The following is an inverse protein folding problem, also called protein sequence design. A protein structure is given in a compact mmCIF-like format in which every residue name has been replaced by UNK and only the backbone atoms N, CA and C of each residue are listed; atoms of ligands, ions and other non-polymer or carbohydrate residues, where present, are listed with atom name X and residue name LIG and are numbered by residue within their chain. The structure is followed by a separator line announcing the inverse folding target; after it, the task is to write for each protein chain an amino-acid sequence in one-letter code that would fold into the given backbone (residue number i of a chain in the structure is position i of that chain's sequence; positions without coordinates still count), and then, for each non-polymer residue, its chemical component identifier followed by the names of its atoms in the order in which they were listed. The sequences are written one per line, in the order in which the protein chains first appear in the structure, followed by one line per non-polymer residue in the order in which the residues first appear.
data_IF_874878131062
#
_entry.id   IF_874878131062
#
_cell.length_a   1.000
_cell.length_b   1.000
_cell.length_c   1.000
_cell.angle_alpha   90.00
_cell.angle_beta   90.00
_cell.angle_gamma   90.00
#
_symmetry.space_group_name_H-M   'P 1'
#
loop_
_entity.id
_entity.type
_entity.pdbx_description
1 polymer ?
#
# COMPACT_ATOMS: atom_id res chain seq x y z
N UNK A 1 53.29 -53.37 4.99
CA UNK A 1 51.92 -52.53 5.46
C UNK A 1 51.75 -50.79 4.88
N UNK A 2 51.71 -50.39 3.84
CA UNK A 2 51.90 -48.47 3.45
C UNK A 2 50.67 -48.08 4.55
N UNK A 3 50.87 -47.24 5.72
CA UNK A 3 49.80 -46.89 6.03
C UNK A 3 49.25 -45.36 5.41
N UNK A 4 48.27 -45.48 4.67
CA UNK A 4 48.01 -44.27 3.88
C UNK A 4 46.94 -43.38 5.26
N UNK A 5 47.42 -42.39 5.58
CA UNK A 5 46.53 -41.18 6.20
C UNK A 5 45.30 -40.57 5.98
N UNK A 6 44.86 -40.88 5.70
CA UNK A 6 43.03 -40.16 5.39
C UNK A 6 43.31 -38.63 5.63
N UNK A 7 43.97 -37.73 5.02
CA UNK A 7 44.02 -36.44 4.62
C UNK A 7 42.30 -36.33 4.84
N UNK A 8 41.52 -35.51 5.82
CA UNK A 8 40.26 -34.72 5.86
C UNK A 8 40.53 -33.41 4.99
N UNK A 9 40.16 -33.95 3.83
CA UNK A 9 40.05 -32.61 3.46
C UNK A 9 39.05 -31.53 3.46
N UNK A 10 39.48 -30.29 3.50
CA UNK A 10 38.77 -29.30 4.08
C UNK A 10 37.34 -29.48 3.31
N UNK A 11 36.54 -29.38 3.96
CA UNK A 11 34.99 -28.89 3.92
C UNK A 11 34.64 -27.61 3.53
N UNK A 12 34.84 -27.06 2.61
CA UNK A 12 34.33 -26.01 2.23
C UNK A 12 32.78 -25.69 2.81
N UNK A 13 32.91 -24.58 3.29
CA UNK A 13 32.16 -23.99 4.04
C UNK A 13 30.72 -23.32 2.88
N UNK A 14 29.91 -24.38 3.21
CA UNK A 14 28.38 -23.86 2.43
C UNK A 14 28.26 -22.45 2.45
N UNK A 15 27.86 -21.82 1.01
CA UNK A 15 27.50 -19.96 1.76
C UNK A 15 26.00 -19.90 2.40
N UNK A 16 26.59 -19.35 3.67
CA UNK A 16 25.17 -19.41 4.74
C UNK A 16 23.69 -18.41 3.72
N UNK A 17 22.64 -19.00 3.47
CA UNK A 17 21.25 -18.66 2.63
C UNK A 17 21.44 -17.02 3.70
N UNK A 18 21.98 -16.16 2.87
CA UNK A 18 21.09 -14.90 3.16
C UNK A 18 19.97 -14.87 3.10
N UNK A 19 19.10 -14.49 3.68
CA UNK A 19 17.59 -13.84 3.90
C UNK A 19 17.53 -12.26 3.40
N UNK A 20 17.72 -12.23 1.62
CA UNK A 20 17.48 -10.53 0.98
C UNK A 20 16.55 -9.99 1.44
N UNK A 21 15.38 -11.02 1.99
CA UNK A 21 13.99 -10.07 2.34
C UNK A 21 13.41 -10.12 3.96
N UNK A 22 13.58 -8.97 4.23
CA UNK A 22 13.36 -9.34 5.72
C UNK A 22 13.12 -7.80 5.84
N UNK A 23 11.95 -7.38 6.92
CA UNK A 23 11.61 -6.26 7.43
C UNK A 23 12.17 -5.17 7.89
N UNK A 24 13.60 -5.87 8.48
CA UNK A 24 14.47 -4.51 8.98
C UNK A 24 15.67 -3.85 7.57
N UNK A 25 15.76 -5.25 6.85
CA UNK A 25 16.50 -4.43 5.35
C UNK A 25 15.29 -3.62 4.07
N UNK A 26 14.00 -3.97 4.42
CA UNK A 26 13.24 -2.99 3.64
C UNK A 26 12.78 -1.82 4.30
N UNK A 27 12.67 -1.96 5.85
CA UNK A 27 12.54 -0.50 6.49
C UNK A 27 14.14 0.48 6.41
N UNK A 28 15.07 -0.27 6.11
CA UNK A 28 16.17 0.72 5.57
C UNK A 28 16.14 0.94 3.90
N UNK A 29 16.25 0.50 2.83
CA UNK A 29 15.79 0.73 1.71
C UNK A 29 14.57 1.49 1.47
N UNK A 30 13.59 1.53 2.16
CA UNK A 30 12.02 2.77 2.17
C UNK A 30 12.58 3.66 2.62
N UNK A 31 13.52 3.69 3.67
CA UNK A 31 14.04 5.12 4.66
C UNK A 31 15.00 6.07 3.73
N UNK A 32 16.14 4.99 3.06
CA UNK A 32 17.23 5.56 1.81
C UNK A 32 16.22 6.20 0.70
N UNK A 33 15.40 5.45 0.42
CA UNK A 33 14.40 6.08 -0.72
C UNK A 33 13.43 7.10 -0.97
N UNK A 34 13.55 6.86 0.57
CA UNK A 34 12.88 8.98 1.06
C UNK A 34 13.43 9.84 1.10
N UNK A 35 14.77 9.62 1.80
CA UNK A 35 15.66 10.81 1.97
C UNK A 35 15.86 11.20 0.61
N UNK A 36 16.09 10.54 -0.56
CA UNK A 36 16.35 10.80 -1.48
C UNK A 36 15.41 11.95 -2.75
N UNK A 37 14.21 12.12 -1.76
CA UNK A 37 13.20 12.96 -2.19
C UNK A 37 13.10 14.14 -0.97
N UNK A 38 14.08 14.51 -0.05
CA UNK A 38 14.49 14.79 1.31
C UNK A 38 15.28 16.34 0.70
N UNK A 39 15.59 17.57 1.09
CA UNK A 39 16.79 18.25 1.38
C UNK A 39 16.70 18.82 3.10
N UNK A 40 18.26 18.87 3.34
CA UNK A 40 18.66 18.51 4.55
C UNK A 40 19.42 19.85 4.72
N UNK A 41 20.01 20.02 5.97
CA UNK A 41 21.26 21.29 6.40
C UNK A 41 22.71 20.39 6.55
N UNK A 42 22.71 19.56 6.85
CA UNK A 42 23.89 18.26 6.74
C UNK A 42 22.98 16.83 6.31
N UNK A 43 23.17 16.98 4.90
CA UNK A 43 22.77 15.53 4.06
C UNK A 43 22.61 14.23 4.87
N UNK A 44 24.35 14.03 6.01
CA UNK A 44 25.23 13.08 6.07
C UNK A 44 24.21 11.76 7.50
N UNK A 45 23.69 13.19 8.18
CA UNK A 45 23.59 13.15 10.09
C UNK A 45 22.00 13.51 9.90
N UNK A 46 21.39 14.25 9.27
CA UNK A 46 20.18 14.84 9.21
C UNK A 46 18.98 14.11 8.67
N UNK A 47 19.50 13.18 7.92
CA UNK A 47 18.40 12.65 7.49
C UNK A 47 18.12 11.01 8.03
N UNK A 48 19.27 11.42 9.06
CA UNK A 48 18.63 9.90 10.64
C UNK A 48 17.71 10.45 11.75
N UNK A 49 16.04 10.27 11.61
CA UNK A 49 15.74 10.46 12.97
C UNK A 49 15.91 9.40 13.85
N UNK A 50 16.01 9.56 15.27
CA UNK A 50 15.75 9.11 16.32
C UNK A 50 14.18 8.85 16.49
N UNK A 51 13.20 9.53 16.20
CA UNK A 51 11.59 9.42 17.16
C UNK A 51 11.16 10.00 15.76
N UNK A 52 9.78 9.18 15.73
CA UNK A 52 8.21 10.09 15.25
C UNK A 52 7.78 10.60 15.91
N UNK A 53 6.82 11.93 15.64
CA UNK A 53 6.52 12.77 16.46
C UNK A 53 5.12 13.05 15.50
N UNK A 54 3.89 13.11 16.09
CA UNK A 54 2.88 13.59 15.53
C UNK A 54 2.92 15.23 15.06
N UNK A 55 3.23 16.20 16.07
CA UNK A 55 3.11 17.29 16.04
C UNK A 55 4.77 17.63 17.14
N UNK A 56 4.61 19.37 16.96
CA UNK A 56 6.45 19.60 16.97
C UNK A 56 5.83 20.32 18.88
N UNK A 57 4.49 20.31 19.09
CA UNK A 57 4.26 20.73 20.36
C UNK A 57 4.39 19.36 21.59
N UNK A 58 4.88 18.29 20.68
CA UNK A 58 4.60 17.40 21.59
C UNK A 58 6.04 16.17 21.62
N UNK A 59 6.85 17.76 21.16
CA UNK A 59 8.53 17.47 21.48
C UNK A 59 9.06 17.84 22.79
N UNK A 60 8.64 17.18 23.65
CA UNK A 60 8.85 17.46 25.49
C UNK A 60 9.90 16.55 25.81
N UNK A 61 10.13 16.78 27.48
CA UNK A 61 11.37 15.98 27.85
C UNK A 61 11.29 14.48 27.96
N UNK A 62 9.89 13.75 27.74
CA UNK A 62 9.32 12.78 28.17
C UNK A 62 10.00 12.48 26.46
N UNK A 63 9.76 12.61 25.49
CA UNK A 63 10.08 12.13 24.13
C UNK A 63 11.27 12.13 23.20
N UNK A 64 12.28 13.58 24.69
CA UNK A 64 13.72 13.26 24.60
C UNK A 64 14.08 12.23 24.96
N UNK A 65 13.68 12.21 26.26
CA UNK A 65 14.53 11.20 26.77
C UNK A 65 14.21 9.43 26.28
N UNK A 66 13.10 9.02 25.48
CA UNK A 66 12.58 8.29 24.63
C UNK A 66 13.29 8.41 23.47
N UNK A 67 13.95 9.50 23.03
CA UNK A 67 14.45 9.68 21.56
C UNK A 67 15.81 8.88 21.72
N UNK A 68 16.79 9.68 23.13
CA UNK A 68 17.57 9.01 23.48
C UNK A 68 18.30 7.44 23.71
N UNK A 69 17.33 6.78 24.44
CA UNK A 69 17.05 5.67 24.68
C UNK A 69 16.72 4.88 23.00
N UNK A 70 16.26 5.05 21.93
CA UNK A 70 16.13 4.50 20.93
C UNK A 70 17.18 4.81 19.98
N UNK A 71 17.96 5.71 20.47
CA UNK A 71 19.40 6.39 19.57
C UNK A 71 20.52 4.87 20.54
N UNK A 72 20.74 5.04 21.18
CA UNK A 72 21.82 4.04 22.06
C UNK A 72 21.20 2.73 22.26
N UNK A 73 19.92 2.61 21.56
CA UNK A 73 19.72 0.92 20.88
C UNK A 73 20.05 0.56 19.77
N UNK A 74 19.83 2.16 18.59
CA UNK A 74 20.62 1.65 17.55
C UNK A 74 22.12 1.72 17.47
N UNK A 75 22.92 2.49 18.07
CA UNK A 75 24.06 2.57 18.53
C UNK A 75 24.77 1.59 18.73
N UNK A 76 24.82 0.74 19.62
CA UNK A 76 24.51 -0.80 20.17
C UNK A 76 24.01 -1.55 19.01
N UNK A 77 23.39 -1.47 18.18
CA UNK A 77 23.14 -2.27 17.17
C UNK A 77 24.26 -2.38 16.48
N UNK A 78 24.55 -1.07 16.01
CA UNK A 78 25.44 -0.89 14.67
C UNK A 78 26.93 -0.60 15.01
N UNK A 79 27.36 -0.35 16.30
CA UNK A 79 29.17 -0.27 16.65
C UNK A 79 28.83 -1.74 17.93
N UNK A 80 27.92 -2.15 18.17
CA UNK A 80 28.40 -2.56 19.47
C UNK A 80 28.66 -1.88 21.05
N UNK A 81 28.70 -0.65 20.99
CA UNK A 81 28.94 -0.12 21.91
C UNK A 81 28.02 0.05 22.71
N UNK A 82 28.28 0.32 24.28
CA UNK A 82 27.35 0.72 25.34
C UNK A 82 27.40 1.91 25.66
N UNK A 83 26.40 3.07 24.93
CA UNK A 83 26.81 4.46 25.55
C UNK A 83 25.62 4.48 26.21
N UNK A 84 26.14 5.39 27.42
CA UNK A 84 24.76 6.11 28.60
C UNK A 84 24.20 6.96 27.94
N UNK A 85 22.78 7.38 28.80
CA UNK A 85 22.19 8.40 27.83
C UNK A 85 22.62 10.14 27.77
N UNK A 86 24.06 10.18 29.08
CA UNK A 86 24.32 11.51 29.21
C UNK A 86 25.54 11.86 28.39
N UNK A 87 25.67 11.17 27.64
CA UNK A 87 26.87 10.81 26.07
C UNK A 87 26.14 11.58 25.18
N UNK A 88 24.53 11.53 25.46
CA UNK A 88 24.05 12.02 23.87
C UNK A 88 23.62 13.61 24.45
N UNK A 89 23.99 14.42 23.91
CA UNK A 89 23.35 15.70 23.74
C UNK A 89 21.91 16.04 23.64
N UNK A 90 20.85 17.03 24.12
CA UNK A 90 19.46 16.78 23.55
C UNK A 90 19.50 17.62 22.03
N UNK A 91 20.70 18.03 21.77
CA UNK A 91 20.50 18.95 20.67
C UNK A 91 21.23 18.21 19.45
N UNK A 92 21.27 17.13 19.51
CA UNK A 92 21.85 15.95 18.64
C UNK A 92 20.98 14.78 18.41
N UNK A 93 19.75 15.33 18.75
CA UNK A 93 18.35 14.29 18.79
C UNK A 93 17.24 15.09 17.47
N UNK A 94 17.09 14.20 16.56
CA UNK A 94 16.30 14.57 15.69
C UNK A 94 15.34 13.83 15.42
N UNK A 95 13.88 14.89 15.71
CA UNK A 95 12.66 14.61 15.66
C UNK A 95 11.98 14.71 14.16
N UNK A 96 11.15 13.23 13.84
CA UNK A 96 10.46 13.92 12.68
C UNK A 96 9.17 13.97 13.17
N UNK A 97 8.30 14.70 12.20
CA UNK A 97 7.18 15.27 12.55
C UNK A 97 6.14 15.52 11.30
N UNK A 98 5.43 14.66 10.91
CA UNK A 98 4.26 14.28 9.69
C UNK A 98 3.83 15.63 9.67
N UNK A 99 3.70 16.55 8.66
CA UNK A 99 3.14 17.36 8.45
C UNK A 99 3.01 18.26 6.82
N UNK A 100 1.97 18.38 6.60
CA UNK A 100 1.35 19.27 5.25
C UNK A 100 2.04 20.64 4.64
N UNK A 101 2.60 21.21 5.57
CA UNK A 101 2.73 22.76 5.38
C UNK A 101 3.79 23.37 4.27
N UNK A 102 4.29 22.70 3.69
CA UNK A 102 5.35 22.70 2.10
C UNK A 102 4.77 22.40 0.93
N UNK A 103 3.62 21.28 1.59
CA UNK A 103 2.93 20.51 -0.11
C UNK A 103 2.07 21.83 -0.44
N UNK A 104 2.03 22.23 -1.49
CA UNK A 104 0.88 23.41 -2.23
C UNK A 104 -0.56 22.75 -2.13
N UNK A 105 -1.34 23.36 -2.43
CA UNK A 105 -2.79 23.31 -2.36
C UNK A 105 -3.43 23.23 -3.58
N UNK A 106 -3.47 22.33 -4.35
CA UNK A 106 -4.69 22.48 -5.77
C UNK A 106 -6.19 22.37 -5.67
N UNK A 107 -7.41 22.87 -6.37
CA UNK A 107 -8.72 22.67 -6.37
C UNK A 107 -8.76 21.38 -6.49
N UNK A 108 -9.31 21.03 -5.56
CA UNK A 108 -10.52 19.94 -5.48
C UNK A 108 -10.93 18.84 -6.91
N UNK A 109 -10.47 18.28 -7.38
CA UNK A 109 -11.23 17.90 -8.88
C UNK A 109 -12.39 17.50 -8.51
N UNK A 110 -13.61 18.07 -9.19
CA UNK A 110 -15.11 17.33 -9.09
C UNK A 110 -15.29 15.87 -9.05
N UNK A 111 -15.97 15.60 -8.32
CA UNK A 111 -16.24 14.09 -8.00
C UNK A 111 -17.02 13.29 -9.00
N UNK A 112 -16.99 12.36 -10.06
CA UNK A 112 -17.86 11.87 -10.77
C UNK A 112 -19.71 11.97 -10.64
N UNK A 113 -19.60 11.87 -9.67
CA UNK A 113 -20.95 12.21 -9.09
C UNK A 113 -21.23 13.77 -9.01
N UNK A 114 -20.59 14.53 -8.02
CA UNK A 114 -21.04 15.94 -8.59
C UNK A 114 -20.66 16.72 -10.58
N UNK A 115 -19.93 15.56 -11.00
CA UNK A 115 -19.97 15.90 -12.44
C UNK A 115 -21.16 15.45 -13.49
N UNK A 116 -21.89 14.07 -12.87
CA UNK A 116 -23.46 13.55 -13.19
C UNK A 116 -24.23 14.80 -12.51
N UNK A 117 -24.20 15.25 -11.58
CA UNK A 117 -25.29 16.27 -11.25
C UNK A 117 -24.80 17.61 -11.57
N UNK A 118 -24.01 17.87 -11.62
CA UNK A 118 -23.57 19.62 -12.48
C UNK A 118 -24.58 19.16 -13.87
N UNK A 119 -23.93 18.06 -14.92
CA UNK A 119 -24.91 17.80 -16.25
C UNK A 119 -26.30 17.19 -16.18
N UNK A 120 -26.56 16.96 -15.64
CA UNK A 120 -28.41 16.87 -15.16
C UNK A 120 -29.16 17.98 -14.36
N UNK A 121 -28.48 18.99 -13.73
CA UNK A 121 -28.77 20.60 -13.46
C UNK A 121 -28.50 21.19 -15.16
N UNK A 122 -27.84 21.29 -15.78
CA UNK A 122 -27.56 21.74 -17.13
C UNK A 122 -28.43 21.43 -17.96
N UNK A 123 -28.93 19.87 -17.83
CA UNK A 123 -30.41 19.14 -19.00
C UNK A 123 -31.33 19.96 -18.23
N UNK A 124 -31.79 20.42 -17.26
CA UNK A 124 -32.92 20.65 -16.58
C UNK A 124 -33.35 22.41 -16.66
N UNK A 125 -31.88 23.25 -16.71
CA UNK A 125 -32.20 24.53 -16.70
C UNK A 125 -31.92 25.34 -17.78
N UNK A 126 -32.79 25.63 -18.63
CA UNK A 126 -32.38 26.45 -20.06
C UNK A 126 -32.03 27.71 -19.36
N UNK A 127 -31.92 28.22 -18.53
CA UNK A 127 -31.93 29.91 -17.92
C UNK A 127 -30.17 30.44 -17.05
N UNK A 128 -29.17 30.63 -18.16
CA UNK A 128 -28.07 31.03 -18.22
C UNK A 128 -27.96 31.43 -16.69
N UNK A 129 -28.58 32.03 -16.43
CA UNK A 129 -28.68 33.08 -15.04
C UNK A 129 -28.32 32.40 -13.88
N UNK A 130 -29.85 31.71 -13.56
CA UNK A 130 -29.81 30.35 -12.34
C UNK A 130 -28.67 29.72 -12.71
N UNK A 131 -28.19 28.69 -13.46
CA UNK A 131 -26.63 28.11 -13.77
C UNK A 131 -25.86 29.36 -13.15
N UNK A 132 -25.13 30.21 -13.67
CA UNK A 132 -24.34 30.67 -13.00
C UNK A 132 -24.15 31.44 -11.25
N UNK A 133 -25.39 31.70 -10.84
CA UNK A 133 -26.30 31.48 -9.37
C UNK A 133 -25.71 30.25 -8.86
N UNK A 134 -26.13 28.84 -9.19
CA UNK A 134 -25.25 27.99 -8.90
C UNK A 134 -24.04 27.49 -9.14
N UNK A 135 -23.61 27.34 -10.14
CA UNK A 135 -22.37 27.24 -10.07
C UNK A 135 -21.42 27.46 -8.74
N UNK A 136 -21.72 29.14 -8.57
CA UNK A 136 -21.19 30.30 -7.52
C UNK A 136 -21.63 29.82 -6.24
N UNK A 137 -22.59 29.37 -5.90
CA UNK A 137 -23.08 28.68 -4.62
C UNK A 137 -22.41 27.01 -4.44
N UNK A 138 -22.14 26.14 -5.70
CA UNK A 138 -21.46 24.99 -5.39
C UNK A 138 -19.99 24.94 -5.85
N UNK A 139 -19.47 26.51 -6.21
CA UNK A 139 -17.95 26.71 -6.48
C UNK A 139 -17.06 26.04 -5.71
N UNK A 140 -15.99 25.12 -6.18
CA UNK A 140 -15.33 24.15 -5.26
C UNK A 140 -14.21 24.55 -4.43
N UNK A 141 -14.59 25.36 -3.34
CA UNK A 141 -13.74 25.93 -2.57
C UNK A 141 -12.80 25.27 -1.67
N UNK A 142 -12.89 23.88 -1.82
CA UNK A 142 -12.15 23.02 -1.11
C UNK A 142 -10.56 22.97 -2.12
N UNK A 143 -9.84 23.29 -0.71
CA UNK A 143 -8.17 23.26 -1.61
C UNK A 143 -8.15 22.07 -0.96
N UNK A 144 -7.01 21.23 -1.97
CA UNK A 144 -6.85 20.02 -1.33
C UNK A 144 -5.39 19.77 -1.61
N UNK A 145 -4.39 19.28 -0.71
CA UNK A 145 -3.11 19.24 -1.05
C UNK A 145 -2.62 18.37 -2.37
N UNK A 146 -1.69 18.39 -2.88
CA UNK A 146 -1.02 17.91 -4.23
C UNK A 146 -0.61 16.24 -3.76
N UNK A 147 -0.96 15.04 -4.48
CA UNK A 147 -0.84 13.91 -4.27
C UNK A 147 0.66 13.50 -3.99
N UNK A 148 1.10 12.99 -3.14
CA UNK A 148 3.06 13.04 -3.12
C UNK A 148 3.35 11.59 -2.66
N UNK A 149 4.50 11.06 -2.79
CA UNK A 149 4.99 10.00 -3.27
C UNK A 149 4.96 9.05 -1.49
N UNK A 150 4.78 9.59 -0.79
CA UNK A 150 4.71 9.31 0.96
C UNK A 150 4.31 10.52 1.77
N UNK A 151 3.90 10.06 3.12
CA UNK A 151 3.62 11.08 3.45
C UNK A 151 4.74 12.21 4.46
N UNK A 152 4.38 13.38 3.78
CA UNK A 152 5.02 14.51 3.99
C UNK A 152 5.59 15.03 5.35
N UNK A 153 7.16 15.44 5.83
CA UNK A 153 7.46 15.58 7.03
C UNK A 153 8.61 16.67 6.87
N UNK A 154 9.03 17.10 8.45
CA UNK A 154 9.94 17.92 8.32
C UNK A 154 10.89 17.14 9.83
N UNK A 155 12.17 17.60 9.36
CA UNK A 155 12.86 17.21 10.49
C UNK A 155 13.33 18.11 11.43
N UNK A 156 13.09 17.86 12.66
CA UNK A 156 13.25 18.85 13.69
C UNK A 156 14.54 18.63 14.38
N UNK A 157 15.66 19.59 14.92
CA UNK A 157 16.80 19.12 16.14
C UNK A 157 16.23 20.44 17.18
N UNK A 158 16.70 20.35 18.29
CA UNK A 158 16.53 21.42 19.36
C UNK A 158 17.84 22.00 19.40
N UNK A 159 17.57 23.44 19.82
CA UNK A 159 18.50 24.68 19.80
C UNK A 159 18.95 24.45 21.28
N UNK A 160 20.28 25.11 21.79
CA UNK A 160 20.58 25.32 23.68
C UNK A 160 20.04 26.18 23.82
N UNK A 161 18.63 26.95 23.16
CA UNK A 161 17.83 27.26 23.70
C UNK A 161 16.13 26.53 24.13
N UNK A 162 16.48 25.09 23.96
CA UNK A 162 15.64 24.09 24.10
C UNK A 162 14.31 24.40 22.96
N UNK A 163 14.35 25.19 21.82
CA UNK A 163 13.39 25.19 20.82
C UNK A 163 13.70 24.68 19.66
N UNK A 164 12.67 24.31 18.70
CA UNK A 164 12.59 23.07 17.41
C UNK A 164 13.04 24.15 16.58
N UNK A 165 13.92 23.53 16.05
CA UNK A 165 14.36 24.65 14.63
C UNK A 165 14.25 23.47 13.83
N UNK A 166 13.98 23.31 12.06
CA UNK A 166 14.00 22.92 11.12
C UNK A 166 14.95 22.53 10.36
N UNK A 167 15.39 21.17 10.41
CA UNK A 167 16.99 20.65 9.64
C UNK A 167 16.77 20.18 7.83
N UNK A 168 15.69 19.40 8.19
CA UNK A 168 15.03 18.78 6.91
C UNK A 168 13.30 18.87 6.25
N UNK A 169 13.01 18.87 5.09
CA UNK A 169 11.89 19.13 4.84
C UNK A 169 11.72 17.40 3.89
N UNK A 170 10.87 16.84 3.48
CA UNK A 170 10.45 16.24 2.70
C UNK A 170 9.87 16.68 1.33
N UNK A 171 10.01 16.35 -0.19
CA UNK A 171 9.93 16.36 -1.13
C UNK A 171 10.50 18.01 -1.59
N UNK A 172 11.41 18.40 -1.39
CA UNK A 172 12.21 19.36 -1.33
C UNK A 172 13.46 19.37 -2.28
N UNK A 173 13.57 20.73 -3.08
CA UNK A 173 14.95 20.09 -3.72
C UNK A 173 15.54 21.69 -2.98
N UNK A 174 16.63 22.02 -3.30
CA UNK A 174 17.55 22.55 -3.47
C UNK A 174 17.78 23.03 -1.69
N UNK A 175 17.92 23.98 -1.34
CA UNK A 175 18.56 24.54 -0.06
C UNK A 175 17.04 25.07 0.72
N UNK A 176 17.26 24.81 2.00
CA UNK A 176 16.15 24.56 2.63
C UNK A 176 15.38 26.04 2.84
N UNK A 177 15.83 27.67 2.61
CA UNK A 177 15.52 28.58 2.52
C UNK A 177 14.92 28.93 1.08
N UNK A 178 15.98 28.76 -0.05
CA UNK A 178 15.60 29.40 -1.33
C UNK A 178 14.79 27.72 -1.99
N UNK A 179 14.97 26.45 -2.01
CA UNK A 179 14.22 25.41 -2.59
C UNK A 179 12.92 25.74 -2.82
N UNK A 180 12.89 24.73 -3.14
CA UNK A 180 11.19 24.43 -3.30
C UNK A 180 10.64 23.28 -3.78
N UNK A 181 9.39 22.83 -3.55
CA UNK A 181 8.61 21.74 -3.49
C UNK A 181 8.44 21.24 -4.69
N UNK A 182 9.74 19.60 -4.62
CA UNK A 182 9.48 19.04 -5.94
C UNK A 182 8.73 17.17 -5.26
N UNK A 183 8.60 16.78 -6.02
CA UNK A 183 7.79 15.43 -6.05
C UNK A 183 8.42 14.94 -7.08
N UNK A 184 9.12 14.98 -7.75
CA UNK A 184 9.75 14.26 -9.23
C UNK A 184 11.70 13.86 -9.19
N UNK A 185 11.90 14.90 -8.03
CA UNK A 185 13.55 14.59 -8.48
C UNK A 185 14.04 13.69 -7.52
N UNK A 186 13.30 13.03 -6.77
CA UNK A 186 13.82 11.99 -6.02
C UNK A 186 13.53 10.45 -6.28
N UNK A 187 14.42 9.08 -6.11
CA UNK A 187 14.26 8.12 -6.94
C UNK A 187 14.13 7.17 -5.91
N UNK A 188 13.49 5.98 -6.23
CA UNK A 188 13.51 4.88 -5.40
C UNK A 188 14.79 4.07 -5.59
N UNK A 189 15.58 2.95 -4.30
CA UNK A 189 16.50 3.00 -4.69
C UNK A 189 16.27 1.36 -5.52
N UNK A 190 17.41 1.28 -6.38
CA UNK A 190 17.60 -0.08 -7.23
C UNK A 190 16.99 -1.12 -6.52
N UNK A 191 17.44 -1.13 -5.15
CA UNK A 191 17.47 -2.52 -3.79
C UNK A 191 16.41 -2.61 -3.77
N UNK A 192 15.40 -1.48 -3.16
CA UNK A 192 14.00 -1.73 -3.17
C UNK A 192 13.19 -2.22 -4.29
N UNK A 193 13.59 -1.65 -5.34
CA UNK A 193 12.80 -2.34 -6.24
C UNK A 193 13.26 -3.67 -6.96
N UNK A 194 13.96 -3.96 -6.58
CA UNK A 194 14.49 -5.44 -6.25
C UNK A 194 14.05 -6.35 -5.61
N UNK A 195 13.83 -5.75 -4.40
CA UNK A 195 12.77 -6.60 -3.52
C UNK A 195 11.75 -6.73 -3.39
N UNK A 196 11.24 -5.62 -4.04
CA UNK A 196 9.78 -5.66 -5.08
C UNK A 196 9.38 -6.41 -5.77
N UNK A 197 10.21 -6.47 -7.10
CA UNK A 197 10.56 -7.67 -7.44
C UNK A 197 10.05 -9.08 -7.00
N UNK A 198 11.39 -9.39 -5.97
CA UNK A 198 11.17 -10.44 -5.40
C UNK A 198 10.23 -11.16 -4.79
N UNK A 199 9.08 -9.91 -4.03
CA UNK A 199 8.13 -10.15 -3.51
C UNK A 199 6.61 -10.57 -4.70
N UNK A 200 6.80 -9.73 -5.90
CA UNK A 200 5.94 -10.31 -6.72
C UNK A 200 6.18 -11.56 -7.11
N UNK A 201 7.49 -12.22 -7.41
CA UNK A 201 7.34 -13.22 -7.59
C UNK A 201 7.24 -14.20 -7.08
N UNK A 202 8.03 -14.26 -6.26
CA UNK A 202 7.34 -15.18 -4.41
C UNK A 202 5.86 -15.58 -4.20
N UNK A 203 5.49 -14.57 -4.54
CA UNK A 203 3.91 -14.40 -4.06
C UNK A 203 3.26 -15.11 -5.51
N UNK A 204 3.76 -14.90 -6.33
CA UNK A 204 3.24 -15.75 -7.70
C UNK A 204 2.91 -17.03 -7.86
N UNK A 205 4.18 -17.61 -7.38
CA UNK A 205 4.73 -19.52 -7.05
C UNK A 205 3.01 -19.54 -6.24
N UNK A 206 2.43 -19.37 -5.34
CA UNK A 206 1.39 -19.99 -4.20
C UNK A 206 0.59 -20.80 -5.17
N UNK A 207 -0.06 -21.71 -4.83
CA UNK A 207 -0.75 -22.44 -5.38
C UNK A 207 -2.24 -21.91 -5.95
N UNK A 208 -2.77 -20.94 -5.00
CA UNK A 208 -3.79 -20.25 -5.24
C UNK A 208 -3.60 -19.33 -6.58
N UNK A 209 -2.37 -19.03 -7.21
CA UNK A 209 -2.31 -18.27 -8.30
C UNK A 209 -1.29 -19.00 -9.59
N UNK A 210 -0.61 -19.91 -9.15
CA UNK A 210 0.44 -20.12 -10.35
C UNK A 210 -0.25 -20.94 -11.39
N UNK A 211 -1.54 -21.38 -11.00
CA UNK A 211 -2.30 -22.33 -12.00
C UNK A 211 -2.60 -21.37 -13.12
N UNK A 212 -3.06 -20.08 -13.02
CA UNK A 212 -3.56 -19.02 -13.89
C UNK A 212 -2.58 -18.98 -14.85
N UNK A 213 -3.23 -18.80 -16.26
CA UNK A 213 -2.72 -18.04 -17.29
C UNK A 213 -2.54 -16.70 -17.35
N UNK A 214 -2.64 -15.45 -16.53
CA UNK A 214 -2.17 -14.36 -16.66
C UNK A 214 -1.87 -14.32 -15.24
N UNK A 215 -1.15 -14.82 -14.97
CA UNK A 215 0.04 -14.63 -13.95
C UNK A 215 1.16 -14.12 -13.99
N UNK A 216 1.90 -13.35 -15.19
CA UNK A 216 2.33 -12.37 -15.93
C UNK A 216 1.95 -11.31 -15.63
N UNK A 217 0.98 -11.28 -15.91
CA UNK A 217 -0.01 -9.73 -16.20
C UNK A 217 -0.05 -10.05 -14.59
N UNK A 218 -0.82 -10.84 -13.78
CA UNK A 218 -0.98 -10.23 -12.32
C UNK A 218 0.40 -10.00 -11.57
N UNK A 219 1.03 -10.12 -11.81
CA UNK A 219 2.86 -10.12 -11.21
C UNK A 219 3.25 -8.46 -11.74
N UNK A 220 3.24 -8.07 -12.98
CA UNK A 220 3.29 -6.84 -13.58
C UNK A 220 2.62 -6.15 -12.88
N UNK A 221 1.14 -5.72 -12.55
CA UNK A 221 0.36 -5.53 -12.42
C UNK A 221 0.32 -4.81 -10.81
N UNK A 222 0.79 -5.58 -10.11
CA UNK A 222 1.22 -5.56 -8.76
C UNK A 222 2.86 -4.98 -8.54
N UNK A 223 3.54 -5.13 -9.25
CA UNK A 223 4.78 -4.73 -9.40
C UNK A 223 4.65 -3.08 -9.57
N UNK A 224 3.55 -2.43 -10.44
CA UNK A 224 3.07 -1.21 -10.70
C UNK A 224 2.67 -0.86 -9.79
N UNK A 225 1.75 -1.70 -9.10
CA UNK A 225 1.12 -1.02 -7.37
C UNK A 225 2.06 -0.91 -6.77
N UNK A 226 2.85 -1.67 -6.68
CA UNK A 226 3.78 -1.72 -5.35
C UNK A 226 5.37 -0.18 -5.72
N UNK A 227 5.56 -0.32 -6.96
CA UNK A 227 5.98 1.13 -7.65
C UNK A 227 5.03 2.52 -7.09
N UNK A 228 4.10 2.53 -7.24
CA UNK A 228 3.44 3.63 -6.80
C UNK A 228 3.41 3.98 -5.25
N UNK A 229 2.52 2.87 -4.51
CA UNK A 229 2.25 2.93 -2.77
C UNK A 229 3.66 2.75 -2.29
N UNK A 230 4.74 1.92 -2.98
CA UNK A 230 5.68 1.44 -2.10
C UNK A 230 6.20 2.49 -0.94
N UNK A 231 6.83 3.24 -1.17
CA UNK A 231 6.92 4.68 0.12
C UNK A 231 6.00 4.85 0.51
N UNK A 232 4.54 4.93 0.08
CA UNK A 232 3.77 5.21 1.29
C UNK A 232 3.30 4.38 2.59
N UNK A 233 3.89 3.27 2.99
CA UNK A 233 4.18 2.65 4.05
C UNK A 233 4.69 3.70 5.16
N UNK A 234 3.62 3.99 6.41
CA UNK A 234 3.76 4.87 7.52
C UNK A 234 4.91 3.46 9.10
N UNK A 235 5.94 4.21 8.93
CA UNK A 235 6.92 3.62 9.65
C UNK A 235 6.40 4.01 11.26
N UNK A 236 5.39 5.21 11.30
CA UNK A 236 5.00 5.50 12.94
C UNK A 236 3.81 4.20 13.03
N UNK A 237 3.41 3.47 12.39
CA UNK A 237 1.84 2.45 12.73
C UNK A 237 2.69 1.17 12.48
N UNK A 238 3.26 0.90 12.14
CA UNK A 238 3.83 -0.43 11.54
C UNK A 238 5.48 -0.95 12.04
N UNK A 239 6.10 -2.09 12.13
CA UNK A 239 7.10 -2.21 11.63
C UNK A 239 7.46 -3.12 10.97
N UNK A 240 6.54 -3.96 10.03
CA UNK A 240 5.87 -4.99 9.34
C UNK A 240 5.76 -4.54 7.94
N UNK A 241 6.60 -4.09 7.03
CA UNK A 241 6.35 -3.50 5.44
C UNK A 241 5.97 -4.65 4.69
N UNK A 242 6.53 -6.07 5.10
CA UNK A 242 6.53 -6.83 4.42
C UNK A 242 4.77 -7.60 4.53
N UNK A 243 3.99 -7.57 5.12
CA UNK A 243 2.95 -7.50 5.42
C UNK A 243 1.84 -6.21 4.76
N UNK A 244 2.32 -5.23 4.92
CA UNK A 244 1.62 -4.09 3.91
C UNK A 244 1.14 -4.44 2.34
N UNK A 245 2.85 -4.74 1.16
CA UNK A 245 3.12 -5.30 0.63
C UNK A 245 2.43 -6.46 0.09
N UNK A 246 2.92 -7.64 1.07
CA UNK A 246 1.69 -8.50 0.39
C UNK A 246 0.08 -8.33 0.44
N UNK A 247 -0.55 -7.49 1.75
CA UNK A 247 -1.58 -6.80 1.34
C UNK A 247 -2.22 -6.47 0.18
N UNK A 248 -1.16 -5.69 -0.64
CA UNK A 248 -1.18 -4.74 -1.77
C UNK A 248 -1.01 -5.56 -2.58
N UNK A 249 0.02 -6.57 -2.80
CA UNK A 249 0.25 -7.96 -4.21
C UNK A 249 -1.25 -8.20 -4.30
N UNK A 250 -1.99 -8.96 -2.56
CA UNK A 250 -3.17 -9.85 -2.69
C UNK A 250 -4.55 -8.76 -3.54
N UNK A 251 -4.28 -7.60 -3.32
CA UNK A 251 -5.44 -6.66 -3.81
C UNK A 251 -5.31 -6.74 -4.84
N UNK A 252 -4.11 -6.30 -5.58
CA UNK A 252 -3.71 -6.33 -7.25
C UNK A 252 -4.17 -7.24 -8.08
N UNK A 253 -3.83 -8.86 -7.47
CA UNK A 253 -4.23 -10.14 -8.01
C UNK A 253 -5.24 -10.13 -8.42
N UNK A 254 -5.80 -9.84 -7.03
CA UNK A 254 -7.40 -10.13 -7.13
C UNK A 254 -8.13 -9.38 -8.03
N UNK A 255 -7.36 -8.40 -8.45
CA UNK A 255 -8.18 -7.07 -9.33
C UNK A 255 -8.19 -7.01 -10.79
N UNK A 256 -6.80 -8.11 -11.26
CA UNK A 256 -6.83 -8.81 -12.29
C UNK A 256 -7.22 -10.00 -12.65
N UNK A 257 -7.55 -10.68 -11.58
CA UNK A 257 -8.33 -12.07 -11.91
C UNK A 257 -9.96 -11.60 -11.98
N UNK A 258 -10.43 -10.21 -11.17
CA UNK A 258 -11.99 -10.08 -11.48
C UNK A 258 -11.99 -9.60 -12.61
N UNK A 259 -11.03 -8.53 -13.35
CA UNK A 259 -11.09 -8.14 -14.79
C UNK A 259 -11.80 -9.12 -16.14
N UNK A 260 -10.40 -10.17 -15.49
CA UNK A 260 -10.55 -11.44 -16.49
C UNK A 260 -11.69 -12.14 -16.56
N UNK A 261 -12.03 -12.32 -16.05
CA UNK A 261 -13.70 -12.69 -15.29
C UNK A 261 -14.65 -12.23 -15.91
N UNK A 262 -14.24 -10.76 -16.03
CA UNK A 262 -15.81 -10.02 -16.50
C UNK A 262 -15.20 -9.90 -18.09
N UNK A 263 -14.27 -9.80 -18.07
CA UNK A 263 -13.95 -9.75 -19.97
C UNK A 263 -14.17 -11.18 -20.54
N UNK A 264 -14.44 -12.85 -19.23
CA UNK A 264 -14.93 -13.88 -20.19
C UNK A 264 -16.49 -13.69 -20.44
N UNK A 265 -16.87 -12.82 -19.33
CA UNK A 265 -18.27 -13.49 -19.24
C UNK A 265 -18.67 -11.98 -20.36
N UNK A 266 -18.23 -10.99 -20.59
CA UNK A 266 -18.71 -10.13 -22.19
C UNK A 266 -18.54 -11.10 -23.07
N UNK A 267 -17.23 -11.99 -23.35
CA UNK A 267 -16.78 -13.07 -24.80
C UNK A 267 -18.30 -13.72 -24.89
N UNK A 268 -18.64 -14.39 -23.47
CA UNK A 268 -19.43 -15.35 -23.78
C UNK A 268 -20.91 -14.69 -23.67
N UNK A 269 -21.38 -13.56 -23.19
CA UNK A 269 -22.71 -12.83 -23.57
C UNK A 269 -22.62 -12.70 -24.94
N UNK A 270 -21.68 -12.31 -25.71
CA UNK A 270 -20.98 -11.95 -26.84
C UNK A 270 -21.43 -13.26 -27.73
N UNK A 271 -21.25 -14.34 -27.59
CA UNK A 271 -21.26 -15.71 -28.41
C UNK A 271 -22.83 -16.34 -28.21
N UNK A 272 -23.08 -16.24 -27.02
CA UNK A 272 -24.51 -16.27 -27.18
C UNK A 272 -25.24 -15.34 -27.64
N UNK A 273 -25.27 -14.19 -27.61
CA UNK A 273 -26.41 -13.44 -28.56
C UNK A 273 -26.36 -13.28 -29.88
N UNK A 274 -25.05 -13.93 -30.66
CA UNK A 274 -24.90 -14.84 -31.82
C UNK A 274 -25.17 -16.13 -32.66
N UNK A 275 -25.82 -16.69 -31.55
CA UNK A 275 -26.27 -18.34 -31.46
C UNK A 275 -25.31 -19.28 -31.16
N UNK A 276 -24.01 -18.52 -30.98
CA UNK A 276 -22.66 -19.68 -31.02
C UNK A 276 -22.39 -19.97 -29.22
N UNK A 277 -21.99 -21.29 -29.12
CA UNK A 277 -21.41 -21.58 -27.95
C UNK A 277 -20.59 -20.76 -27.19
N UNK A 278 -21.16 -20.46 -26.23
CA UNK A 278 -19.67 -20.23 -25.13
C UNK A 278 -19.18 -20.60 -24.69
N UNK A 279 -17.80 -20.49 -23.73
CA UNK A 279 -16.75 -21.36 -22.81
C UNK A 279 -17.85 -21.93 -22.19
N UNK A 280 -16.59 -23.15 -21.62
CA UNK A 280 -17.14 -24.57 -21.05
C UNK A 280 -17.42 -24.22 -19.63
N UNK A 281 -16.93 -23.58 -19.02
CA UNK A 281 -17.59 -23.06 -17.58
C UNK A 281 -18.59 -22.24 -17.56
N UNK A 282 -19.04 -21.48 -18.70
CA UNK A 282 -20.13 -21.16 -18.56
C UNK A 282 -21.71 -22.20 -18.79
N UNK A 283 -20.74 -23.05 -19.99
CA UNK A 283 -22.18 -23.59 -20.42
C UNK A 283 -22.20 -25.03 -18.89
N UNK A 284 -21.46 -25.36 -18.12
CA UNK A 284 -21.47 -25.95 -16.90
C UNK A 284 -22.12 -24.92 -15.61
N UNK A 285 -22.09 -23.86 -15.89
CA UNK A 285 -22.72 -22.80 -14.42
C UNK A 285 -24.72 -23.20 -14.91
N UNK A 286 -24.68 -23.14 -16.43
CA UNK A 286 -25.98 -23.13 -17.03
C UNK A 286 -26.84 -24.71 -16.66
N UNK A 287 -26.18 -25.14 -16.79
CA UNK A 287 -26.30 -26.76 -16.52
C UNK A 287 -26.43 -27.15 -14.76
N UNK A 288 -25.52 -26.74 -14.14
CA UNK A 288 -25.88 -26.80 -12.37
C UNK A 288 -27.58 -26.10 -11.71
N UNK A 289 -27.48 -25.01 -12.72
CA UNK A 289 -28.78 -23.90 -12.53
C UNK A 289 -29.87 -24.79 -12.90
N UNK A 290 -29.86 -25.62 -13.68
CA UNK A 290 -31.52 -26.09 -14.29
C UNK A 290 -31.46 -27.16 -13.79
N UNK A 291 -30.52 -27.92 -13.61
CA UNK A 291 -30.50 -29.05 -12.69
C UNK A 291 -31.09 -28.64 -11.28
N UNK A 292 -30.61 -27.94 -10.26
CA UNK A 292 -31.46 -27.05 -9.13
C UNK A 292 -32.79 -27.11 -9.35
N UNK A 293 -33.18 -25.92 -10.75
CA UNK A 293 -34.39 -25.78 -10.93
C UNK A 293 -35.30 -27.16 -11.55
N UNK A 294 -35.00 -27.86 -12.02
CA UNK A 294 -35.41 -29.70 -12.33
C UNK A 294 -35.84 -30.08 -10.77
N UNK A 295 -34.90 -30.14 -10.13
CA UNK A 295 -35.07 -30.40 -8.95
C UNK A 295 -35.98 -30.20 -7.49
N UNK A 296 -35.81 -28.47 -7.86
CA UNK A 296 -37.29 -27.97 -7.62
C UNK A 296 -38.58 -28.50 -7.80
N UNK A 297 -38.42 -28.41 -9.06
CA UNK A 297 -39.70 -28.55 -9.82
C UNK A 297 -40.24 -30.15 -9.41
N UNK A 298 -39.15 -30.97 -9.24
CA UNK A 298 -39.33 -32.27 -9.49
C UNK A 298 -39.89 -32.67 -7.59
N UNK A 299 -39.39 -31.66 -6.77
CA UNK A 299 -39.96 -31.77 -5.21
C UNK A 299 -41.06 -31.46 -5.33
N UNK A 300 -41.75 -29.74 -5.95
CA UNK A 300 -42.87 -29.86 -5.91
C UNK A 300 -43.58 -30.62 -6.66
N UNK A 301 -43.58 -31.09 -7.78
CA UNK A 301 -44.20 -32.12 -8.29
C UNK A 301 -44.92 -33.61 -7.45
N UNK A 302 -43.51 -33.87 -6.31
CA UNK A 302 -43.25 -34.96 -5.47
C UNK A 302 -44.22 -34.90 -4.42
N UNK A 303 -44.82 -33.68 -3.96
CA UNK A 303 -45.29 -32.77 -2.94
C UNK A 303 -44.72 -32.80 -1.57
N UNK A 304 -43.19 -32.49 -1.59
CA UNK A 304 -42.60 -32.74 -0.79
C UNK A 304 -42.47 -30.70 0.16
N UNK A 305 -43.47 -30.28 -0.61
CA UNK A 305 -43.03 -28.89 -0.07
C UNK A 305 -45.00 -28.49 0.10
N UNK A 306 -45.66 -28.22 1.65
CA UNK A 306 -46.76 -27.89 1.71
C UNK A 306 -46.64 -26.63 1.63
N UNK A 307 -48.48 -25.65 1.39
CA UNK A 307 -48.78 -24.75 1.25
C UNK A 307 -48.94 -24.25 2.69
N UNK A 308 -48.32 -23.58 3.71
CA UNK A 308 -48.64 -22.27 5.03
C UNK A 308 -49.31 -21.54 4.36
N UNK A 309 -49.33 -20.59 5.48
CA UNK A 309 -50.02 -19.91 5.70
C UNK A 309 -48.97 -18.29 5.51
N UNK A 310 -48.07 -18.46 5.33
CA UNK A 310 -46.60 -17.50 4.51
C UNK A 310 -45.77 -18.00 3.41
N UNK A 311 -46.83 -19.17 2.67
CA UNK A 311 -46.15 -19.91 1.73
C UNK A 311 -45.65 -21.26 1.61
N UNK A 312 -44.83 -21.81 1.33
CA UNK A 312 -44.33 -23.11 0.88
C UNK A 312 -43.56 -23.93 1.28
N UNK A 313 -43.96 -24.84 2.68
CA UNK A 313 -42.74 -25.03 3.70
C UNK A 313 -42.44 -26.40 3.10
N UNK A 314 -41.20 -26.86 3.54
CA UNK A 314 -40.75 -28.21 3.45
C UNK A 314 -41.67 -28.84 4.57
N UNK A 315 -41.70 -30.57 4.01
CA UNK A 315 -42.11 -31.05 4.94
C UNK A 315 -41.57 -32.06 6.36
N UNK A 316 -41.84 -31.95 6.80
CA UNK A 316 -40.86 -32.35 8.32
C UNK A 316 -41.36 -33.51 8.42
N UNK A 317 -40.34 -34.51 7.93
CA UNK A 317 -40.45 -35.94 8.39
C UNK A 317 -39.40 -36.60 9.02
N UNK A 318 -39.92 -35.98 10.70
CA UNK A 318 -39.64 -36.23 11.94
C UNK A 318 -41.01 -36.90 12.98
N UNK A 319 -41.52 -37.61 11.66
CA UNK A 319 -42.54 -38.51 12.96
C UNK A 319 -42.48 -39.93 11.74
N UNK A 320 -41.95 -41.37 12.39
CA UNK A 320 -42.43 -42.23 12.48
C UNK A 320 -41.79 -42.90 13.90
#
# INVERSE_FOLDING_TARGET
MYNYKHNKENSVATPKRVNYLNNKDILKEIHKSKTTYCSFVNNDEDHQFDIIVLDVKKINKARIKEAKQLRIVRIKKETGEIIKPRQIEDTDLIFRVMTWEHIPKIPKKPTKAQLKKRAKLEELFDDEELQRELDDEYGITDQVHVKVNFPPFYHYKINDAGEPIVIGKSHWNGDLEKGHFDVEHGAMTPKLAHMFIKLCERYATRANWRGYTYNDEMRGQALLQLSQIGLQFDESKSQNPFAYYTAAITNSFTRVLNLEKKHQNIRDDILENEGLNPSWTRQLQGKGEKEEELQKHIRHIRGDFVKGEEGYVEKDNSTK
#
